data_IF_878014685905
#
_entry.id   IF_878014685905
#
_cell.length_a   1.000
_cell.length_b   1.000
_cell.length_c   1.000
_cell.angle_alpha   90.00
_cell.angle_beta   90.00
_cell.angle_gamma   90.00
#
_symmetry.space_group_name_H-M   'P 1'
#
loop_
_entity.id
_entity.type
_entity.pdbx_description
1 polymer ?
#
# COMPACT_ATOMS: atom_id res chain seq x y z
N UNK A 1 18.99 24.01 3.22
CA UNK A 1 18.57 24.08 1.18
C UNK A 1 17.08 24.08 1.48
N UNK A 2 16.57 23.32 2.25
CA UNK A 2 14.79 23.31 2.52
C UNK A 2 14.45 22.28 1.59
N UNK A 3 15.02 21.56 0.77
CA UNK A 3 14.37 20.68 -0.01
C UNK A 3 13.59 19.06 1.26
N UNK A 4 12.84 18.76 -0.21
CA UNK A 4 11.98 17.16 0.17
C UNK A 4 12.82 16.26 -0.59
N UNK A 5 13.39 15.54 -0.06
CA UNK A 5 14.70 14.24 -0.35
C UNK A 5 14.10 13.08 -0.22
N UNK A 6 13.83 12.11 -1.08
CA UNK A 6 13.86 10.85 -0.83
C UNK A 6 15.14 9.74 -1.05
N UNK A 7 15.39 9.40 -0.15
CA UNK A 7 16.60 8.55 -0.28
C UNK A 7 16.33 6.59 -0.09
N UNK A 8 16.74 6.59 -1.40
CA UNK A 8 16.34 4.72 -1.86
C UNK A 8 17.77 4.04 -1.31
N UNK A 9 17.18 2.87 -0.54
CA UNK A 9 18.16 2.48 -0.28
C UNK A 9 18.61 1.09 -0.73
N UNK A 10 19.61 0.50 -1.69
CA UNK A 10 19.50 -1.07 -2.06
C UNK A 10 20.77 -1.41 -2.03
N UNK A 11 21.05 -2.57 -1.24
CA UNK A 11 20.21 -3.29 -0.26
C UNK A 11 20.15 -2.95 1.53
N UNK A 12 19.60 -2.41 1.92
CA UNK A 12 19.85 -2.55 3.70
C UNK A 12 20.17 -3.82 4.14
N UNK A 13 20.26 -4.73 3.66
CA UNK A 13 20.27 -6.56 4.26
C UNK A 13 21.81 -7.03 4.17
N UNK A 14 22.13 -6.60 2.90
CA UNK A 14 23.67 -6.67 2.28
C UNK A 14 24.50 -5.25 3.44
N UNK A 15 24.37 -4.37 3.67
CA UNK A 15 24.42 -3.48 4.87
C UNK A 15 24.62 -4.00 6.38
N UNK A 16 23.35 -4.62 6.71
CA UNK A 16 22.94 -5.46 7.72
C UNK A 16 24.22 -6.43 8.03
N UNK A 17 24.41 -7.63 7.16
CA UNK A 17 25.23 -8.36 7.28
C UNK A 17 26.74 -7.79 7.38
N UNK A 18 26.88 -7.07 6.59
CA UNK A 18 28.29 -6.88 6.75
C UNK A 18 28.45 -6.38 8.20
N UNK A 19 27.42 -5.41 8.47
CA UNK A 19 27.75 -4.64 10.07
C UNK A 19 27.60 -5.90 11.32
N UNK A 20 27.13 -6.74 10.58
CA UNK A 20 27.09 -8.60 11.43
C UNK A 20 28.13 -8.86 11.63
N UNK A 21 29.12 -8.57 10.57
CA UNK A 21 30.20 -9.78 10.46
C UNK A 21 31.61 -9.07 11.41
N UNK A 22 31.24 -7.26 10.99
CA UNK A 22 31.95 -6.21 11.88
C UNK A 22 32.37 -6.57 13.20
N UNK A 23 31.01 -6.27 13.81
CA UNK A 23 30.33 -6.27 14.76
C UNK A 23 30.69 -7.22 15.75
N UNK A 24 30.75 -8.73 14.91
CA UNK A 24 31.08 -10.02 15.57
C UNK A 24 32.62 -9.93 15.71
N UNK A 25 33.28 -9.50 14.97
CA UNK A 25 34.64 -9.41 14.95
C UNK A 25 35.49 -8.66 16.37
N UNK A 26 34.45 -7.38 16.47
CA UNK A 26 34.94 -6.69 17.93
C UNK A 26 34.27 -6.99 18.88
N UNK A 27 33.78 -7.68 19.09
CA UNK A 27 32.90 -8.53 20.16
C UNK A 27 31.93 -6.86 20.70
N UNK A 28 31.72 -6.24 19.78
CA UNK A 28 30.88 -5.19 20.29
C UNK A 28 29.23 -5.30 20.51
N UNK A 29 28.07 -4.49 21.12
CA UNK A 29 26.51 -5.17 21.01
C UNK A 29 25.93 -4.38 19.82
N UNK A 30 25.12 -5.05 20.33
CA UNK A 30 24.04 -5.49 18.88
C UNK A 30 23.89 -4.67 17.44
N UNK A 31 23.97 -5.17 16.27
CA UNK A 31 23.80 -3.91 14.93
C UNK A 31 22.49 -3.55 15.00
N UNK A 32 21.55 -3.93 15.89
CA UNK A 32 19.96 -3.38 15.32
C UNK A 32 20.16 -2.09 15.94
N UNK A 33 20.82 -1.79 16.52
CA UNK A 33 20.94 -0.20 17.03
C UNK A 33 21.52 0.55 16.03
N UNK A 34 22.28 0.24 15.39
CA UNK A 34 22.30 0.83 14.04
C UNK A 34 21.46 0.88 13.08
N UNK A 35 20.55 -0.03 12.58
CA UNK A 35 19.43 0.15 11.67
C UNK A 35 18.44 1.48 12.16
N UNK A 36 18.44 0.74 13.53
CA UNK A 36 17.29 2.10 14.26
C UNK A 36 17.75 3.42 14.07
N UNK A 37 18.93 3.77 14.74
CA UNK A 37 19.85 4.82 14.55
C UNK A 37 19.84 5.54 12.91
N UNK A 38 19.56 4.44 11.29
CA UNK A 38 19.81 5.27 10.56
C UNK A 38 18.59 5.74 10.25
N UNK A 39 17.38 4.37 10.62
CA UNK A 39 15.91 4.77 10.28
C UNK A 39 15.45 6.16 10.73
N UNK A 40 16.06 6.63 12.09
CA UNK A 40 15.11 7.50 13.16
C UNK A 40 15.53 8.86 12.54
N UNK A 41 16.68 8.93 11.44
CA UNK A 41 17.24 10.17 10.81
C UNK A 41 16.24 10.70 9.71
N UNK A 42 15.43 9.96 9.69
CA UNK A 42 14.02 10.24 8.49
C UNK A 42 13.07 10.93 9.42
N UNK A 43 12.84 12.42 8.85
CA UNK A 43 12.05 13.23 9.05
C UNK A 43 11.65 14.76 8.61
N UNK A 44 10.60 15.35 8.22
CA UNK A 44 9.94 16.24 8.56
C UNK A 44 10.74 17.66 9.34
N UNK A 45 11.62 18.57 8.86
CA UNK A 45 12.56 19.49 9.99
C UNK A 45 12.34 20.47 9.65
N UNK A 46 12.36 21.72 10.29
CA UNK A 46 12.80 23.33 10.31
C UNK A 46 14.46 22.99 10.09
N UNK A 47 15.14 23.77 8.78
CA UNK A 47 16.36 23.63 8.96
C UNK A 47 17.01 24.80 9.88
N UNK A 48 18.59 24.90 10.17
CA UNK A 48 18.83 25.88 10.86
C UNK A 48 19.14 26.81 10.15
N UNK A 49 19.29 27.86 10.26
CA UNK A 49 19.97 29.36 9.90
C UNK A 49 18.55 30.03 9.23
N UNK A 50 18.87 31.27 8.73
CA UNK A 50 17.97 31.94 8.19
C UNK A 50 18.60 32.00 6.33
N UNK A 51 17.26 31.62 5.80
CA UNK A 51 15.79 31.81 5.87
C UNK A 51 15.68 30.72 7.02
N UNK A 52 13.99 31.02 7.48
CA UNK A 52 13.64 29.77 7.90
C UNK A 52 13.16 29.19 6.54
N UNK A 53 13.35 28.03 6.43
CA UNK A 53 13.44 26.60 5.89
C UNK A 53 12.46 25.58 6.70
N UNK A 54 11.68 24.89 5.89
CA UNK A 54 11.58 23.57 6.09
C UNK A 54 12.07 22.31 5.29
N UNK A 55 12.71 21.23 5.34
CA UNK A 55 13.02 20.06 4.67
C UNK A 55 11.97 18.99 5.59
N UNK A 56 12.20 17.71 4.49
CA UNK A 56 12.87 16.39 4.66
C UNK A 56 13.61 15.41 4.10
N UNK A 57 13.45 14.10 4.95
CA UNK A 57 14.16 12.91 4.77
C UNK A 57 13.24 11.86 4.31
N UNK A 58 13.01 11.05 3.48
CA UNK A 58 12.11 10.44 3.02
C UNK A 58 12.98 8.77 2.94
N UNK A 59 12.98 7.77 4.18
CA UNK A 59 13.58 6.62 3.24
C UNK A 59 12.50 5.53 3.21
N UNK A 60 12.56 4.91 1.43
CA UNK A 60 11.34 4.15 1.73
C UNK A 60 11.69 2.69 2.30
N UNK A 61 10.63 2.79 3.95
CA UNK A 61 10.78 0.84 3.85
C UNK A 61 9.74 1.14 5.45
N UNK A 62 9.17 2.45 6.20
CA UNK A 62 8.37 2.03 7.35
C UNK A 62 6.93 2.21 6.74
N UNK A 63 5.87 2.12 7.81
CA UNK A 63 4.38 1.98 7.13
C UNK A 63 3.77 3.38 7.94
N UNK A 64 3.29 4.05 7.05
CA UNK A 64 2.53 5.40 7.85
C UNK A 64 1.07 5.84 7.63
N UNK A 65 0.73 4.18 7.92
CA UNK A 65 -0.82 4.78 7.74
C UNK A 65 -1.70 5.53 8.15
N UNK A 66 -1.73 5.84 9.42
CA UNK A 66 -2.62 6.13 10.86
C UNK A 66 -1.84 7.12 9.93
N UNK A 67 -0.98 8.43 10.17
CA UNK A 67 -0.16 9.22 10.29
C UNK A 67 -0.96 10.35 8.42
N UNK A 68 -1.37 9.50 7.79
CA UNK A 68 -1.73 9.91 6.02
C UNK A 68 -3.32 10.26 6.36
N UNK A 69 -4.16 9.65 7.35
CA UNK A 69 -5.81 9.50 6.98
C UNK A 69 -5.79 11.09 7.32
N UNK A 70 -5.29 12.02 8.01
CA UNK A 70 -6.10 13.35 8.23
C UNK A 70 -5.67 14.04 6.76
N UNK A 71 -4.49 13.89 5.79
CA UNK A 71 -4.44 14.22 4.88
C UNK A 71 -5.04 13.91 3.79
N UNK A 72 -5.56 12.69 3.93
CA UNK A 72 -6.28 12.02 2.94
C UNK A 72 -8.23 12.67 3.00
N UNK A 73 -8.14 12.67 4.47
CA UNK A 73 -10.07 13.09 5.00
C UNK A 73 -9.82 14.93 4.24
N UNK A 74 -8.70 15.45 4.11
CA UNK A 74 -8.80 16.72 3.55
C UNK A 74 -8.56 16.92 2.21
N UNK A 75 -7.78 16.27 1.53
CA UNK A 75 -7.72 16.31 0.03
C UNK A 75 -8.52 15.56 -0.79
N UNK A 76 -8.88 14.30 -0.84
CA UNK A 76 -9.38 12.98 -0.77
C UNK A 76 -10.51 12.24 -0.25
N UNK A 77 -11.73 13.28 0.34
CA UNK A 77 -12.54 12.56 1.27
C UNK A 77 -13.17 11.05 0.91
N UNK A 78 -13.38 10.79 -0.25
CA UNK A 78 -14.08 9.75 -0.76
C UNK A 78 -12.73 8.37 -0.85
N UNK A 79 -11.25 9.11 -0.71
CA UNK A 79 -10.29 7.66 -0.47
C UNK A 79 -9.96 6.48 0.56
N UNK A 80 -10.10 7.21 1.65
CA UNK A 80 -10.21 6.20 2.99
C UNK A 80 -11.43 5.20 2.91
N UNK A 81 -12.77 5.68 2.51
CA UNK A 81 -13.72 4.57 2.60
C UNK A 81 -13.61 3.53 1.43
N UNK A 82 -12.92 3.62 0.53
CA UNK A 82 -12.64 2.89 -0.83
C UNK A 82 -11.67 2.52 -0.46
N UNK A 83 -10.59 2.86 0.03
CA UNK A 83 -9.63 1.83 0.07
C UNK A 83 -9.48 0.81 1.40
N UNK A 84 -10.48 1.15 2.39
CA UNK A 84 -11.01 0.28 3.40
C UNK A 84 -12.03 -0.85 2.91
N UNK A 85 -12.94 -0.06 2.25
CA UNK A 85 -13.62 -1.52 1.06
C UNK A 85 -13.07 -2.31 0.45
N UNK A 86 -11.81 -2.23 -0.31
CA UNK A 86 -11.32 -2.41 -1.65
C UNK A 86 -10.75 -4.11 -0.21
N UNK A 87 -9.79 -3.27 0.84
CA UNK A 87 -9.46 -4.56 1.39
C UNK A 87 -9.74 -5.32 1.82
N UNK A 88 -11.25 -4.72 2.16
CA UNK A 88 -12.10 -5.88 2.73
C UNK A 88 -12.44 -6.62 1.75
N UNK A 89 -13.14 -6.58 0.49
CA UNK A 89 -13.09 -7.05 -0.78
C UNK A 89 -11.85 -7.87 -0.71
N UNK A 90 -10.95 -7.92 -0.93
CA UNK A 90 -9.48 -8.32 -1.45
C UNK A 90 -9.50 -9.78 0.26
N UNK A 91 -9.91 -8.89 1.27
CA UNK A 91 -9.81 -10.32 2.96
C UNK A 91 -10.69 -11.00 2.23
N UNK A 92 -11.78 -10.65 1.85
CA UNK A 92 -12.70 -12.48 1.03
C UNK A 92 -12.18 -13.34 0.40
N UNK A 93 -11.55 -12.95 -0.30
CA UNK A 93 -10.68 -14.02 -0.84
C UNK A 93 -10.11 -15.14 -0.79
N UNK A 94 -9.47 -14.96 0.50
CA UNK A 94 -8.76 -15.85 1.39
C UNK A 94 -10.01 -17.21 1.87
N UNK A 95 -10.86 -16.70 2.33
CA UNK A 95 -11.98 -17.39 2.59
C UNK A 95 -13.14 -18.47 1.41
N UNK A 96 -12.94 -17.57 0.58
CA UNK A 96 -14.26 -18.32 -1.05
C UNK A 96 -13.04 -19.10 -1.11
N UNK A 97 -11.89 -18.27 -1.77
CA UNK A 97 -10.92 -19.82 -2.45
C UNK A 97 -10.25 -20.78 -2.10
N UNK A 98 -10.60 -21.06 -0.42
CA UNK A 98 -10.19 -22.08 -0.11
C UNK A 98 -11.47 -23.32 -0.11
N UNK A 99 -13.38 -22.42 -0.31
CA UNK A 99 -14.05 -23.53 -0.14
C UNK A 99 -14.32 -23.91 -1.86
N UNK A 100 -13.78 -22.28 -2.96
CA UNK A 100 -13.81 -22.94 -4.00
C UNK A 100 -12.73 -24.10 -4.73
N UNK A 101 -11.38 -24.16 -4.07
CA UNK A 101 -10.69 -25.66 -3.70
C UNK A 101 -11.22 -26.95 -3.36
N UNK A 102 -11.79 -26.64 -2.53
CA UNK A 102 -12.72 -28.09 -1.86
C UNK A 102 -13.99 -28.52 -2.32
N UNK A 103 -14.63 -27.75 -2.53
CA UNK A 103 -15.89 -28.05 -2.98
C UNK A 103 -16.02 -27.71 -4.47
N UNK A 104 -15.59 -26.65 -5.28
CA UNK A 104 -16.29 -26.25 -6.56
C UNK A 104 -16.62 -25.00 -6.73
N UNK A 105 -16.38 -23.93 -7.44
CA UNK A 105 -16.77 -22.69 -7.81
C UNK A 105 -18.77 -22.39 -7.69
N UNK A 106 -19.10 -23.93 -8.73
CA UNK A 106 -20.66 -23.91 -8.68
C UNK A 106 -21.99 -23.76 -7.47
N UNK A 107 -21.08 -24.40 -5.86
CA UNK A 107 -21.53 -24.57 -5.00
C UNK A 107 -21.34 -23.29 -3.85
N UNK A 108 -21.24 -22.09 -4.46
CA UNK A 108 -21.08 -20.97 -4.02
C UNK A 108 -22.91 -20.04 -4.29
N UNK A 109 -22.67 -19.12 -3.55
CA UNK A 109 -23.73 -18.38 -3.60
C UNK A 109 -23.58 -16.94 -4.75
N UNK A 110 -24.45 -16.67 -5.36
CA UNK A 110 -24.68 -16.08 -6.43
C UNK A 110 -24.02 -14.83 -6.32
N UNK A 111 -24.06 -14.25 -5.00
CA UNK A 111 -22.98 -12.87 -4.38
C UNK A 111 -21.79 -12.98 -3.96
N UNK A 112 -21.08 -14.15 -3.49
CA UNK A 112 -19.84 -14.97 -3.32
C UNK A 112 -19.50 -15.18 -4.72
N UNK A 113 -20.05 -15.33 -5.88
CA UNK A 113 -19.80 -15.51 -7.16
C UNK A 113 -19.12 -14.04 -7.94
N UNK A 114 -20.26 -12.88 -7.53
CA UNK A 114 -19.90 -11.80 -7.53
C UNK A 114 -18.46 -10.86 -6.83
N UNK A 115 -18.53 -11.79 -5.80
CA UNK A 115 -16.82 -11.48 -4.99
C UNK A 115 -16.00 -11.83 -5.85
N UNK A 116 -15.86 -13.12 -5.87
CA UNK A 116 -14.65 -13.05 -6.96
C UNK A 116 -14.79 -12.65 -8.32
N UNK A 117 -15.38 -11.99 -8.69
CA UNK A 117 -15.13 -11.44 -10.21
C UNK A 117 -14.56 -10.00 -10.30
N UNK A 118 -15.36 -9.44 -9.13
CA UNK A 118 -14.74 -8.15 -9.00
C UNK A 118 -13.29 -8.24 -7.93
N UNK A 119 -12.78 -9.07 -7.39
CA UNK A 119 -11.64 -9.59 -7.02
C UNK A 119 -10.46 -9.55 -8.10
N UNK A 120 -11.21 -10.24 -9.07
CA UNK A 120 -10.65 -10.84 -10.48
C UNK A 120 -10.26 -9.18 -10.61
N UNK A 121 -11.23 -8.58 -10.94
CA UNK A 121 -11.08 -7.25 -11.69
C UNK A 121 -9.90 -5.96 -11.04
N UNK A 122 -10.08 -6.18 -9.51
CA UNK A 122 -9.19 -5.82 -8.83
C UNK A 122 -7.36 -6.09 -9.06
N UNK A 123 -7.94 -7.21 -9.11
CA UNK A 123 -6.10 -7.79 -9.22
C UNK A 123 -5.22 -7.76 -10.31
N UNK A 124 -6.35 -7.77 -11.48
CA UNK A 124 -5.91 -7.75 -12.89
C UNK A 124 -5.44 -6.12 -13.55
N UNK A 125 -6.63 -5.41 -13.27
CA UNK A 125 -6.86 -4.07 -13.89
C UNK A 125 -6.54 -3.04 -12.87
N UNK A 126 -6.30 -3.39 -11.35
CA UNK A 126 -6.05 -1.84 -11.13
C UNK A 126 -4.99 -2.29 -9.98
N UNK A 127 -4.48 -3.86 -9.61
CA UNK A 127 -3.49 -3.62 -8.53
C UNK A 127 -1.64 -4.34 -9.60
N UNK A 128 -2.49 -4.89 -10.87
CA UNK A 128 -1.27 -5.18 -11.79
C UNK A 128 -1.39 -3.67 -12.67
N UNK A 129 0.57 -3.73 -13.02
CA UNK A 129 0.84 -2.17 -13.46
C UNK A 129 1.60 -2.63 -14.93
N UNK A 130 1.69 -2.45 -15.38
CA UNK A 130 3.16 -2.49 -16.32
C UNK A 130 3.51 -1.63 -16.51
N UNK A 131 5.35 -1.25 -15.92
CA UNK A 131 6.81 0.00 -15.90
C UNK A 131 7.03 0.17 -17.12
N UNK A 132 7.07 -0.46 -18.02
CA UNK A 132 7.67 -0.77 -19.43
C UNK A 132 6.57 0.48 -20.06
N UNK A 133 4.94 0.11 -20.13
CA UNK A 133 3.68 0.62 -20.81
C UNK A 133 4.03 2.28 -20.46
N UNK A 134 3.75 2.91 -21.78
CA UNK A 134 3.45 4.47 -21.83
C UNK A 134 2.74 4.73 -21.45
N UNK A 135 1.17 3.98 -20.77
CA UNK A 135 -0.06 4.47 -20.06
C UNK A 135 -0.14 4.48 -18.70
N UNK A 136 0.94 2.91 -18.45
CA UNK A 136 0.79 2.29 -16.80
C UNK A 136 1.76 2.22 -16.68
N UNK A 137 3.03 3.25 -16.73
CA UNK A 137 4.53 3.57 -16.23
C UNK A 137 4.40 4.25 -14.71
N UNK A 138 3.43 5.25 -15.31
CA UNK A 138 2.70 6.06 -14.02
C UNK A 138 1.47 5.90 -14.04
N UNK A 139 1.08 6.32 -12.80
CA UNK A 139 -0.78 6.43 -12.42
C UNK A 139 -0.56 7.30 -11.43
N UNK A 140 -1.25 8.78 -11.69
CA UNK A 140 -1.87 9.89 -10.89
C UNK A 140 -2.59 9.29 -10.10
N UNK A 141 -2.61 9.94 -9.12
CA UNK A 141 -3.44 9.83 -7.57
C UNK A 141 -5.24 9.84 -8.19
N UNK A 142 -5.57 11.31 -8.66
CA UNK A 142 -7.26 11.37 -8.81
C UNK A 142 -7.62 9.78 -9.83
N UNK A 143 -6.42 9.30 -11.33
CA UNK A 143 -6.96 8.17 -11.46
C UNK A 143 -7.41 7.01 -10.83
N UNK A 144 -6.51 6.68 -9.96
CA UNK A 144 -6.65 5.61 -8.38
C UNK A 144 -8.17 5.83 -8.04
N UNK A 145 -8.55 6.98 -7.66
CA UNK A 145 -9.57 7.06 -6.52
C UNK A 145 -10.83 6.74 -7.45
N UNK A 146 -10.63 7.15 -9.06
CA UNK A 146 -11.90 7.20 -9.93
C UNK A 146 -12.01 5.56 -10.59
N UNK A 147 -11.01 4.80 -10.66
CA UNK A 147 -11.19 3.60 -10.95
C UNK A 147 -11.24 2.52 -9.49
N UNK A 148 -11.08 2.95 -8.98
CA UNK A 148 -11.27 2.37 -7.57
C UNK A 148 -12.97 2.85 -7.04
N UNK A 149 -12.96 3.98 -7.25
CA UNK A 149 -14.63 4.15 -7.30
C UNK A 149 -15.63 3.36 -8.21
N UNK A 150 -14.92 3.10 -9.36
CA UNK A 150 -15.86 2.41 -10.27
C UNK A 150 -16.33 1.02 -10.30
N UNK A 151 -14.83 0.51 -9.47
CA UNK A 151 -15.17 -1.11 -9.20
C UNK A 151 -15.70 -1.11 -7.99
N UNK A 152 -15.73 -0.40 -7.37
CA UNK A 152 -16.52 -0.74 -5.74
C UNK A 152 -18.41 -0.33 -6.09
N UNK A 153 -18.35 0.80 -7.10
CA UNK A 153 -19.48 1.29 -7.00
C UNK A 153 -20.18 -0.14 -7.83
N UNK A 154 -19.52 -0.70 -9.11
CA UNK A 154 -20.58 -1.92 -9.42
C UNK A 154 -20.12 -2.92 -8.77
N UNK A 155 -19.52 -3.18 -7.70
CA UNK A 155 -19.69 -4.00 -6.78
C UNK A 155 -20.62 -4.20 -6.08
N UNK A 156 -21.14 -3.25 -5.65
CA UNK A 156 -22.06 -2.68 -4.50
C UNK A 156 -23.68 -2.87 -5.49
N UNK A 157 -23.78 -2.06 -6.57
CA UNK A 157 -24.96 -2.09 -7.46
C UNK A 157 -25.17 -3.56 -8.22
N UNK A 158 -24.02 -4.63 -8.24
CA UNK A 158 -23.92 -5.96 -8.31
C UNK A 158 -24.67 -6.95 -7.24
N UNK A 159 -24.04 -6.65 -6.32
CA UNK A 159 -24.79 -7.42 -5.11
C UNK A 159 -26.00 -6.98 -4.75
N UNK A 160 -26.35 -5.54 -4.94
CA UNK A 160 -27.87 -4.82 -4.73
C UNK A 160 -29.28 -5.75 -5.84
N UNK A 161 -28.41 -5.79 -6.82
CA UNK A 161 -29.07 -6.46 -7.92
C UNK A 161 -29.74 -7.94 -7.42
N UNK A 162 -28.58 -8.32 -6.95
CA UNK A 162 -28.84 -9.78 -6.98
C UNK A 162 -29.49 -10.00 -5.57
N UNK A 163 -29.40 -9.90 -4.77
CA UNK A 163 -29.80 -9.48 -3.37
C UNK A 163 -31.47 -9.13 -2.97
N UNK A 164 -31.84 -8.44 -4.32
CA UNK A 164 -33.20 -8.05 -4.91
C UNK A 164 -33.86 -8.65 -5.68
N UNK A 165 -33.48 -9.42 -6.47
CA UNK A 165 -33.98 -10.31 -7.33
C UNK A 165 -34.18 -11.76 -7.12
N UNK A 166 -33.90 -12.27 -5.90
CA UNK A 166 -34.10 -13.19 -5.21
C UNK A 166 -34.74 -13.13 -3.99
#
# INVERSE_FOLDING_TARGET
>A
MGYYVPMKVDSTSSWFEVLREIFGRLAETSADTRLASFYERTARVRCLGNPEREGSLSIVGAKYSRILNDYYDKNYPEFVALHVKCKEILQEEGDLSDIVQLVGRASLAETDKITLEVLRMIKDDFIQENGYSSYDKYYSFYKCIAMLRNMIAFYDLARHAVATTV
#
